data_IF_396906017706
#
_entry.id   IF_396906017706
#
_cell.length_a   1.000
_cell.length_b   1.000
_cell.length_c   1.000
_cell.angle_alpha   90.00
_cell.angle_beta   90.00
_cell.angle_gamma   90.00
#
_symmetry.space_group_name_H-M   'P 1'
#
loop_
_entity.id
_entity.type
_entity.pdbx_description
1 polymer ?
#
# COMPACT_ATOMS: atom_id res chain seq x y z
N UNK A 1 -9.50 -0.09 -6.77
CA UNK A 1 -10.46 -0.76 -6.16
C UNK A 1 -10.02 -1.82 -5.61
N UNK A 2 -8.96 -0.91 -4.02
CA UNK A 2 -8.15 -1.12 -3.44
C UNK A 2 -8.04 -1.82 -1.87
N UNK A 3 -9.55 -2.05 -1.27
CA UNK A 3 -10.31 -2.20 -0.15
C UNK A 3 -11.40 -3.64 -0.28
N UNK A 4 -11.96 -4.23 0.27
CA UNK A 4 -13.38 -4.86 0.09
C UNK A 4 -14.74 -4.12 0.82
N UNK A 5 -14.18 -2.99 1.14
CA UNK A 5 -15.43 -1.49 1.39
C UNK A 5 -15.70 -1.14 -0.04
N UNK A 6 -14.63 -1.03 -0.92
CA UNK A 6 -15.04 -0.67 -1.93
C UNK A 6 -16.01 -1.58 -2.81
N UNK A 7 -15.58 -2.99 -2.82
CA UNK A 7 -16.02 -3.89 -3.48
C UNK A 7 -16.17 -5.51 -2.67
N UNK A 8 -17.46 -4.92 -1.84
CA UNK A 8 -18.05 -6.13 -0.80
C UNK A 8 -17.68 -7.84 -1.34
N UNK A 9 -18.04 -8.06 -2.85
CA UNK A 9 -18.51 -9.51 -3.33
C UNK A 9 -16.82 -9.89 -3.46
N UNK A 10 -15.88 -9.39 -3.18
CA UNK A 10 -14.07 -9.74 -3.73
C UNK A 10 -13.86 -10.54 -2.44
N UNK A 11 -14.75 -10.77 -1.39
CA UNK A 11 -14.75 -11.49 0.05
C UNK A 11 -15.01 -13.00 -0.31
N UNK A 12 -15.33 -13.24 -1.54
CA UNK A 12 -15.92 -14.65 -1.96
C UNK A 12 -14.31 -15.05 -2.30
N UNK A 13 -13.24 -14.44 -3.21
CA UNK A 13 -12.10 -14.87 -3.72
C UNK A 13 -11.43 -14.97 -2.98
N UNK A 14 -10.94 -14.11 -1.78
CA UNK A 14 -10.14 -13.91 -0.98
C UNK A 14 -9.75 -15.05 0.59
N UNK A 15 -9.25 -15.59 1.11
CA UNK A 15 -9.16 -16.20 2.18
C UNK A 15 -8.97 -15.64 3.34
N UNK A 16 -8.53 -13.99 3.41
CA UNK A 16 -8.40 -13.37 4.52
C UNK A 16 -8.47 -11.70 4.32
N UNK A 17 -9.08 -10.85 4.92
CA UNK A 17 -9.15 -9.54 4.56
C UNK A 17 -7.87 -9.03 6.05
N UNK A 18 -7.19 -8.13 5.56
CA UNK A 18 -5.90 -7.74 6.08
C UNK A 18 -6.75 -6.61 7.02
N UNK A 19 -6.65 -6.47 7.76
CA UNK A 19 -7.13 -4.66 8.88
C UNK A 19 -5.63 -3.94 9.35
N UNK A 20 -5.47 -2.87 8.91
CA UNK A 20 -5.02 -1.63 9.25
C UNK A 20 -4.86 -1.98 10.62
N UNK A 21 -3.23 -1.62 11.34
CA UNK A 21 -2.89 -1.24 12.65
C UNK A 21 -2.92 0.04 12.68
N UNK A 22 -2.40 0.64 13.84
CA UNK A 22 -1.57 1.69 14.74
C UNK A 22 -0.45 2.23 13.33
N UNK A 23 0.11 0.99 13.37
CA UNK A 23 1.89 1.37 13.04
C UNK A 23 1.72 1.22 11.22
N UNK A 24 0.86 0.56 10.88
CA UNK A 24 0.43 1.15 9.35
C UNK A 24 -0.19 2.40 9.14
N UNK A 25 -0.92 3.05 9.96
CA UNK A 25 -1.51 4.15 9.84
C UNK A 25 0.14 5.21 10.17
N UNK A 26 0.64 5.00 11.03
CA UNK A 26 1.95 5.83 11.32
C UNK A 26 2.77 5.72 10.45
N UNK A 27 3.33 4.49 9.71
CA UNK A 27 3.76 4.47 8.71
C UNK A 27 3.32 5.24 7.29
N UNK A 28 2.43 5.06 7.01
CA UNK A 28 2.26 5.98 6.11
C UNK A 28 2.02 7.10 5.87
N UNK A 29 1.51 7.52 7.04
CA UNK A 29 1.83 8.97 7.29
C UNK A 29 3.09 9.65 7.12
N UNK A 30 3.74 9.49 7.40
CA UNK A 30 5.34 9.24 7.44
C UNK A 30 5.76 9.32 6.08
N UNK A 31 5.10 7.95 5.49
CA UNK A 31 5.98 8.17 3.89
C UNK A 31 5.21 9.18 3.06
N UNK A 32 3.88 9.51 3.39
CA UNK A 32 3.51 10.69 2.94
C UNK A 32 3.43 12.30 3.27
N UNK A 33 4.59 12.68 4.46
CA UNK A 33 4.84 13.44 4.15
C UNK A 33 6.29 13.71 3.38
N UNK A 34 7.28 12.71 3.64
CA UNK A 34 8.04 12.44 2.35
C UNK A 34 8.31 12.97 1.08
N UNK A 35 6.84 11.91 0.48
CA UNK A 35 6.35 12.13 -0.81
C UNK A 35 5.81 13.30 -1.32
N UNK A 36 5.25 14.07 -0.41
CA UNK A 36 4.71 15.40 -0.57
C UNK A 36 5.95 16.32 -0.67
N UNK A 37 6.76 15.96 0.15
CA UNK A 37 8.37 17.28 0.09
C UNK A 37 8.76 16.67 -1.44
N UNK A 38 9.00 15.66 -2.21
CA UNK A 38 9.26 15.89 -3.27
C UNK A 38 7.87 16.03 -4.54
N UNK A 39 7.26 16.44 -4.75
CA UNK A 39 6.21 16.96 -5.50
C UNK A 39 5.33 15.52 -6.19
N UNK A 40 5.75 14.20 -5.10
CA UNK A 40 5.00 12.60 -6.03
C UNK A 40 3.91 12.35 -4.62
N UNK A 41 2.68 13.21 -4.17
CA UNK A 41 2.07 12.58 -3.48
C UNK A 41 1.15 11.37 -4.40
N UNK A 42 0.54 10.20 -3.17
CA UNK A 42 -0.16 9.11 -3.26
C UNK A 42 -1.62 9.53 -2.79
N UNK A 43 -2.25 8.55 -3.37
CA UNK A 43 -3.66 8.63 -2.92
C UNK A 43 -3.44 7.74 -1.25
N UNK A 44 -4.31 8.32 -0.02
CA UNK A 44 -3.69 7.38 1.20
C UNK A 44 -4.27 5.90 1.24
N UNK A 45 -4.88 5.50 0.33
CA UNK A 45 -5.73 3.96 0.44
C UNK A 45 -4.34 3.24 0.44
N UNK A 46 -3.62 3.78 -1.24
CA UNK A 46 -2.44 2.79 -1.55
C UNK A 46 -1.00 2.90 -0.18
N UNK A 47 -0.96 4.67 -0.26
CA UNK A 47 0.18 4.39 0.97
C UNK A 47 -0.29 3.43 2.41
N UNK A 48 -1.57 2.94 2.33
CA UNK A 48 -1.83 2.39 3.82
C UNK A 48 -1.38 1.18 3.39
N UNK A 49 -1.83 -0.15 1.53
CA UNK A 49 -1.44 -0.84 1.69
C UNK A 49 -0.24 -1.40 1.37
N UNK A 50 0.53 -0.01 1.04
CA UNK A 50 2.02 -0.43 1.12
C UNK A 50 2.61 -0.52 2.55
N UNK A 51 2.42 0.18 3.38
CA UNK A 51 3.06 0.25 4.84
C UNK A 51 2.06 -0.86 5.88
N UNK A 52 0.78 -1.72 5.08
CA UNK A 52 0.45 -3.18 5.65
C UNK A 52 1.60 -3.92 5.11
N UNK A 53 1.30 -3.98 3.87
CA UNK A 53 2.78 -5.43 3.59
C UNK A 53 4.34 -4.81 3.84
N UNK A 54 4.99 -3.51 3.67
CA UNK A 54 6.18 -3.65 4.77
C UNK A 54 5.90 -3.88 5.80
N UNK A 55 5.03 -3.65 6.87
CA UNK A 55 4.78 -4.13 8.13
C UNK A 55 5.12 -5.16 8.77
N UNK A 56 4.01 -5.71 7.70
CA UNK A 56 4.24 -7.43 7.52
C UNK A 56 5.51 -8.35 6.77
N UNK A 57 6.04 -7.38 6.76
CA UNK A 57 7.05 -8.28 5.63
C UNK A 57 7.03 -9.25 4.38
N UNK A 58 5.72 -8.41 4.19
CA UNK A 58 4.99 -9.40 2.51
C UNK A 58 5.39 -8.52 1.31
N UNK A 59 4.91 -9.08 0.45
CA UNK A 59 5.26 -8.54 -1.19
C UNK A 59 3.83 -8.03 -1.59
N UNK A 60 4.08 -6.51 -2.18
CA UNK A 60 2.88 -6.55 -2.91
C UNK A 60 2.52 -6.17 -4.47
N UNK A 61 1.87 -7.17 -4.58
CA UNK A 61 1.40 -7.75 -5.63
C UNK A 61 0.54 -6.74 -6.22
N UNK A 62 0.57 -5.76 -7.63
CA UNK A 62 -0.34 -4.79 -8.10
C UNK A 62 -0.43 -5.14 -9.47
N UNK A 63 -1.22 -4.28 -9.96
CA UNK A 63 -0.92 -3.40 -11.95
C UNK A 63 -0.67 -2.08 -11.50
N UNK A 64 -1.12 -1.43 -10.69
CA UNK A 64 -1.01 -0.22 -10.84
C UNK A 64 1.08 0.38 -10.20
N UNK A 65 1.30 1.19 -11.34
CA UNK A 65 2.55 1.23 -11.24
C UNK A 65 3.13 2.57 -10.36
N UNK A 66 1.95 3.19 -9.56
CA UNK A 66 2.03 4.83 -8.81
C UNK A 66 2.86 3.93 -7.34
N UNK A 67 2.79 2.83 -7.08
CA UNK A 67 3.20 2.30 -5.61
C UNK A 67 4.64 2.11 -6.45
N UNK A 68 5.41 2.10 -7.20
CA UNK A 68 6.71 2.69 -7.06
C UNK A 68 7.11 3.72 -7.03
N UNK A 69 6.43 4.84 -6.60
CA UNK A 69 6.79 5.78 -6.65
C UNK A 69 6.88 5.74 -4.60
N UNK A 70 6.57 5.18 -3.82
CA UNK A 70 7.08 4.66 -2.13
C UNK A 70 8.63 4.02 -2.44
N UNK A 71 8.81 3.58 -3.18
CA UNK A 71 10.05 2.89 -3.70
C UNK A 71 11.79 4.17 -3.46
N UNK A 72 10.90 5.57 -3.85
CA UNK A 72 11.72 6.66 -3.76
C UNK A 72 11.97 6.91 -2.15
N UNK A 73 11.02 6.82 -1.13
CA UNK A 73 11.26 7.11 0.38
C UNK A 73 11.16 5.51 1.03
N UNK A 74 11.03 4.63 0.66
CA UNK A 74 11.31 3.35 1.19
C UNK A 74 11.70 2.26 0.20
N UNK A 75 13.22 2.15 0.07
CA UNK A 75 13.47 1.54 -1.06
C UNK A 75 13.71 -0.52 -0.98
N UNK A 76 13.06 -0.88 0.66
CA UNK A 76 13.04 -2.18 0.97
C UNK A 76 11.76 -2.61 0.49
N UNK A 77 10.71 -1.73 0.19
CA UNK A 77 9.22 -1.85 -0.46
C UNK A 77 9.80 -2.90 -1.66
N UNK A 78 9.12 -4.43 -1.47
CA UNK A 78 8.81 -5.48 -2.64
C UNK A 78 7.65 -5.25 -3.27
N UNK A 79 7.97 -4.91 -4.44
CA UNK A 79 6.48 -4.72 -5.17
C UNK A 79 6.77 -5.67 -6.45
N UNK A 80 5.94 -6.55 -6.71
CA UNK A 80 5.78 -7.16 -7.85
C UNK A 80 4.98 -6.75 -9.12
N UNK A 81 4.99 -6.54 -10.33
CA UNK A 81 4.00 -6.36 -11.44
C UNK A 81 3.66 -7.58 -11.87
N UNK A 82 2.12 -7.73 -11.40
CA UNK A 82 1.79 -9.49 -12.62
C UNK A 82 0.91 -9.01 -13.06
N UNK A 83 0.89 -9.54 -14.37
CA UNK A 83 -0.47 -9.75 -15.46
C UNK A 83 -1.56 -10.71 -15.05
#
# INVERSE_FOLDING_TARGET
MFTVVEYPPSLKYVPEVIYPTKRDYALAIKWQVMLRKRGSPLPAVDLLIAAIAFNRGMELVTLDKHFEAVKQVEPQLRIVNRV
#
